data_IF_826595869556
#
_entry.id   IF_826595869556
#
_cell.length_a   1.000
_cell.length_b   1.000
_cell.length_c   1.000
_cell.angle_alpha   90.00
_cell.angle_beta   90.00
_cell.angle_gamma   90.00
#
_symmetry.space_group_name_H-M   'P 1'
#
loop_
_entity.id
_entity.type
_entity.pdbx_description
1 polymer ?
#
# COMPACT_ATOMS: atom_id res chain seq x y z
N UNK A 1 56.49 -0.27 20.26
CA UNK A 1 56.65 0.87 20.84
C UNK A 1 55.45 1.09 19.94
N UNK A 2 54.29 1.19 20.52
CA UNK A 2 52.89 1.81 19.79
C UNK A 2 52.71 3.22 20.20
N UNK A 3 52.88 4.07 19.23
CA UNK A 3 52.60 5.19 19.43
C UNK A 3 51.19 5.76 19.65
N UNK A 4 51.11 6.45 20.55
CA UNK A 4 49.37 6.58 21.47
C UNK A 4 48.93 7.47 20.09
N UNK A 5 48.11 7.28 19.53
CA UNK A 5 47.42 8.02 18.70
C UNK A 5 46.85 9.26 18.94
N UNK A 6 47.99 10.14 18.66
CA UNK A 6 46.81 12.08 19.08
C UNK A 6 45.20 11.87 19.22
N UNK A 7 44.63 13.03 20.20
CA UNK A 7 42.96 12.96 20.17
C UNK A 7 42.70 13.90 19.14
N UNK A 8 43.82 14.17 17.98
CA UNK A 8 42.78 14.35 16.73
C UNK A 8 42.60 13.23 16.05
N UNK A 9 43.32 12.32 16.03
CA UNK A 9 43.00 10.69 15.49
C UNK A 9 42.20 10.01 15.57
N UNK A 10 41.81 9.70 16.67
CA UNK A 10 41.02 9.11 17.89
C UNK A 10 39.52 9.88 17.42
N UNK A 11 39.38 11.05 17.51
CA UNK A 11 38.49 12.27 16.91
C UNK A 11 37.86 11.58 15.85
N UNK A 12 38.95 11.65 14.93
CA UNK A 12 38.28 11.20 13.26
C UNK A 12 38.23 9.91 12.90
N UNK A 13 38.63 9.09 13.57
CA UNK A 13 38.96 7.74 13.48
C UNK A 13 37.15 7.84 14.07
N UNK A 14 36.71 7.72 15.23
CA UNK A 14 35.42 7.84 15.95
C UNK A 14 34.26 8.64 14.91
N UNK A 15 34.67 9.45 14.08
CA UNK A 15 33.73 10.66 13.59
C UNK A 15 33.54 9.03 12.28
N UNK A 16 34.88 8.71 11.72
CA UNK A 16 34.59 7.59 10.42
C UNK A 16 33.69 6.68 10.52
N UNK A 17 34.27 5.90 11.80
CA UNK A 17 33.42 5.06 12.31
C UNK A 17 31.93 5.17 12.54
N UNK A 18 31.65 5.95 13.46
CA UNK A 18 30.11 6.52 13.30
C UNK A 18 28.95 6.89 11.88
N UNK A 19 29.85 7.14 11.17
CA UNK A 19 29.89 7.48 9.66
C UNK A 19 29.25 6.01 8.70
N UNK A 20 30.62 4.85 8.90
CA UNK A 20 29.66 3.37 8.41
C UNK A 20 29.39 3.24 9.46
N UNK A 21 29.11 2.86 10.52
CA UNK A 21 27.59 2.28 11.53
C UNK A 21 26.66 2.63 10.70
N UNK A 22 26.28 3.78 10.09
CA UNK A 22 24.94 4.86 10.01
C UNK A 22 24.83 4.03 8.36
N UNK A 23 26.38 3.74 7.62
CA UNK A 23 25.76 3.33 6.27
C UNK A 23 25.28 2.13 6.01
N UNK A 24 26.15 1.32 6.90
CA UNK A 24 25.86 -0.32 7.43
C UNK A 24 24.36 -0.45 8.10
N UNK A 25 23.84 0.23 8.95
CA UNK A 25 22.27 0.59 8.85
C UNK A 25 21.71 0.47 7.98
N UNK A 26 21.64 1.42 6.97
CA UNK A 26 20.82 1.85 5.99
C UNK A 26 21.14 0.61 5.33
N UNK A 27 21.70 -0.21 4.34
CA UNK A 27 21.94 -0.75 3.58
C UNK A 27 21.93 -2.46 4.16
N UNK A 28 22.14 -2.89 5.35
CA UNK A 28 21.55 -4.13 6.04
C UNK A 28 19.93 -3.89 6.12
N UNK A 29 19.67 -2.77 6.58
CA UNK A 29 18.20 -2.80 6.89
C UNK A 29 17.73 -2.71 5.53
N UNK A 30 17.86 -2.00 4.51
CA UNK A 30 17.38 -2.78 3.63
C UNK A 30 17.19 -3.68 2.84
N UNK A 31 18.60 -4.26 2.52
CA UNK A 31 18.36 -5.68 2.72
C UNK A 31 17.46 -6.48 3.24
N UNK A 32 17.22 -6.30 4.50
CA UNK A 32 16.42 -6.87 5.12
C UNK A 32 14.89 -6.91 5.07
N UNK A 33 14.54 -5.50 4.81
CA UNK A 33 13.01 -5.31 4.40
C UNK A 33 13.01 -6.16 3.05
N UNK A 34 13.91 -5.99 1.88
CA UNK A 34 14.04 -6.49 0.50
C UNK A 34 13.30 -8.13 0.64
N UNK A 35 14.43 -8.50 1.63
CA UNK A 35 14.06 -10.08 1.54
C UNK A 35 12.57 -10.53 2.37
N UNK A 36 12.03 -9.21 3.60
CA UNK A 36 10.96 -9.55 4.15
C UNK A 36 9.99 -9.29 2.74
N UNK A 37 10.01 -8.48 2.13
CA UNK A 37 8.91 -7.72 1.04
C UNK A 37 9.01 -9.22 0.27
N UNK A 38 9.92 -10.34 -0.59
CA UNK A 38 9.73 -11.21 -1.19
C UNK A 38 8.83 -12.26 -0.79
N UNK A 39 9.45 -12.62 1.04
CA UNK A 39 9.04 -13.25 1.45
C UNK A 39 7.50 -13.04 2.00
N UNK A 40 7.02 -12.30 2.06
CA UNK A 40 5.27 -11.56 1.69
C UNK A 40 5.05 -12.06 0.70
N UNK A 41 5.48 -11.66 -0.21
CA UNK A 41 5.25 -11.48 -2.05
C UNK A 41 4.37 -12.96 -1.86
N UNK A 42 6.04 -14.09 -2.13
CA UNK A 42 5.43 -15.30 -2.15
C UNK A 42 4.58 -15.75 -1.17
N UNK A 43 4.40 -15.54 -0.19
CA UNK A 43 3.39 -16.69 1.04
C UNK A 43 2.53 -15.80 0.47
N UNK A 44 2.12 -14.47 -0.23
CA UNK A 44 0.49 -13.75 -0.55
C UNK A 44 0.65 -14.70 -1.32
N UNK A 45 0.91 -15.21 -2.53
CA UNK A 45 0.89 -15.97 -3.85
C UNK A 45 0.37 -17.39 -3.30
N UNK A 46 1.06 -17.56 -2.60
CA UNK A 46 0.56 -19.56 -1.97
C UNK A 46 -0.57 -19.09 -1.33
N UNK A 47 -0.89 -17.99 -0.31
CA UNK A 47 -2.19 -17.74 0.51
C UNK A 47 -3.59 -17.56 -0.52
N UNK A 48 -3.10 -16.65 -1.58
CA UNK A 48 -3.94 -16.54 -2.71
C UNK A 48 -4.50 -17.90 -3.62
N UNK A 49 -3.57 -18.51 -4.23
CA UNK A 49 -3.54 -19.90 -4.75
C UNK A 49 -4.45 -21.07 -3.69
N UNK A 50 -4.14 -20.75 -2.65
CA UNK A 50 -4.73 -21.82 -1.50
C UNK A 50 -5.77 -21.53 -1.79
N UNK A 51 -6.42 -20.35 -1.49
CA UNK A 51 -7.95 -19.96 -1.95
C UNK A 51 -8.58 -19.92 -2.91
N UNK A 52 -7.76 -19.96 -4.33
CA UNK A 52 -8.62 -20.52 -5.48
C UNK A 52 -9.09 -22.40 -5.74
N UNK A 53 -8.02 -22.84 -4.99
CA UNK A 53 -8.01 -24.39 -4.94
C UNK A 53 -9.91 -24.32 -4.49
N UNK A 54 -9.63 -23.87 -2.89
CA UNK A 54 -11.05 -23.93 -2.05
C UNK A 54 -12.14 -23.50 -2.84
N UNK A 55 -12.16 -22.32 -3.90
CA UNK A 55 -13.28 -21.97 -4.46
C UNK A 55 -13.55 -23.27 -5.77
N UNK A 56 -12.28 -23.81 -6.58
CA UNK A 56 -12.47 -24.65 -7.66
C UNK A 56 -13.25 -25.91 -6.82
N UNK A 57 -12.88 -26.26 -5.73
CA UNK A 57 -13.60 -27.70 -4.95
C UNK A 57 -15.18 -26.86 -4.39
N UNK A 58 -15.49 -25.64 -4.02
CA UNK A 58 -16.62 -25.46 -3.75
C UNK A 58 -16.88 -24.01 -4.10
N UNK A 59 -17.55 -23.27 -5.01
CA UNK A 59 -18.14 -22.05 -4.94
C UNK A 59 -18.39 -21.56 -3.84
N UNK A 60 -19.26 -22.39 -3.55
CA UNK A 60 -20.44 -21.48 -2.24
C UNK A 60 -19.98 -21.58 -1.03
N UNK A 61 -18.62 -22.14 -0.93
CA UNK A 61 -17.58 -22.08 0.41
C UNK A 61 -17.19 -20.81 0.97
N UNK A 62 -17.46 -20.09 -0.01
CA UNK A 62 -16.94 -18.50 0.11
C UNK A 62 -18.07 -17.28 0.94
N UNK A 63 -19.10 -18.00 1.11
CA UNK A 63 -19.79 -17.68 2.03
C UNK A 63 -20.15 -18.19 3.06
N UNK A 64 -19.04 -18.66 3.86
CA UNK A 64 -18.39 -19.23 5.05
C UNK A 64 -17.31 -18.92 5.55
N UNK A 65 -16.67 -19.08 4.54
CA UNK A 65 -15.14 -18.66 4.74
C UNK A 65 -14.71 -17.49 4.59
N UNK A 66 -15.02 -16.47 3.85
CA UNK A 66 -14.62 -14.96 3.71
C UNK A 66 -15.77 -13.94 5.40
N UNK A 67 -16.59 -14.53 5.66
CA UNK A 67 -17.32 -13.50 6.94
C UNK A 67 -16.73 -14.10 7.70
N UNK A 68 -16.44 -15.69 8.12
CA UNK A 68 -15.67 -16.01 9.29
C UNK A 68 -14.35 -15.70 9.58
N UNK A 69 -13.16 -15.68 8.61
CA UNK A 69 -12.29 -15.38 7.94
C UNK A 69 -11.88 -13.96 8.50
N UNK A 70 -12.74 -12.86 8.20
CA UNK A 70 -12.94 -11.78 8.08
C UNK A 70 -12.91 -11.16 9.97
N UNK A 71 -13.88 -12.14 10.40
CA UNK A 71 -14.65 -11.99 12.01
C UNK A 71 -13.00 -12.34 12.67
N UNK A 72 -12.72 -13.56 12.40
CA UNK A 72 -11.61 -13.72 13.29
C UNK A 72 -10.49 -13.28 12.67
N UNK A 73 -9.80 -12.69 11.81
CA UNK A 73 -8.89 -11.52 10.98
C UNK A 73 -8.79 -10.68 12.06
N UNK A 74 -10.20 -9.55 12.24
CA UNK A 74 -10.59 -8.68 13.37
C UNK A 74 -10.27 -8.96 14.44
N UNK A 75 -10.70 -10.20 15.39
CA UNK A 75 -10.13 -10.69 16.54
C UNK A 75 -8.99 -10.42 16.87
N UNK A 76 -8.21 -11.36 16.22
CA UNK A 76 -6.97 -11.58 16.25
C UNK A 76 -6.25 -10.39 16.68
N UNK A 77 -6.52 -9.39 15.19
CA UNK A 77 -6.12 -8.38 15.01
C UNK A 77 -6.04 -7.01 16.50
N UNK A 78 -7.54 -7.23 16.97
CA UNK A 78 -7.60 -6.52 18.54
C UNK A 78 -6.81 -7.08 19.52
N UNK A 79 -6.83 -8.71 19.43
CA UNK A 79 -6.29 -9.21 21.11
C UNK A 79 -4.78 -9.05 21.07
N UNK A 80 -4.61 -9.50 19.49
CA UNK A 80 -3.02 -10.20 19.98
C UNK A 80 -1.86 -8.84 19.00
N UNK A 81 -2.60 -8.41 17.89
CA UNK A 81 -1.70 -7.41 17.02
C UNK A 81 -2.17 -6.19 17.06
N UNK A 82 -2.54 -5.46 18.02
CA UNK A 82 -3.13 -3.84 17.44
C UNK A 82 -2.47 -2.90 17.08
N UNK A 83 -2.70 -2.14 16.53
CA UNK A 83 -2.23 -1.64 15.12
C UNK A 83 -1.67 -2.46 14.07
N UNK A 84 -1.55 -3.68 13.81
CA UNK A 84 -1.42 -4.23 12.78
C UNK A 84 -3.40 -4.09 11.68
N UNK A 85 -3.91 -3.24 11.89
CA UNK A 85 -5.33 -3.10 11.44
C UNK A 85 -4.75 -2.11 9.97
N UNK A 86 -5.92 -2.44 9.37
CA UNK A 86 -5.96 -1.68 7.87
C UNK A 86 -4.43 -1.50 6.76
N UNK A 87 -3.89 -0.45 5.98
CA UNK A 87 -2.66 -0.67 4.85
C UNK A 87 -1.61 -0.62 6.05
N UNK A 88 -1.34 -0.03 6.80
CA UNK A 88 0.07 0.26 7.41
C UNK A 88 0.65 1.04 7.44
N UNK A 89 0.61 1.59 6.23
CA UNK A 89 1.05 3.27 5.97
C UNK A 89 0.79 4.76 6.65
N UNK A 90 -0.20 4.32 7.16
CA UNK A 90 -0.98 5.52 8.01
C UNK A 90 0.26 5.14 9.38
N UNK A 91 0.25 4.12 9.67
CA UNK A 91 0.77 3.45 11.32
C UNK A 91 2.26 3.99 11.26
N UNK A 92 2.93 4.13 9.76
CA UNK A 92 4.20 4.10 9.35
C UNK A 92 4.68 5.84 9.54
N UNK A 93 3.94 6.58 8.74
CA UNK A 93 3.64 8.11 8.67
C UNK A 93 3.59 8.55 10.26
N UNK A 94 2.28 7.96 10.98
CA UNK A 94 2.35 8.28 12.26
C UNK A 94 3.28 8.20 13.48
N UNK A 95 3.81 7.23 12.98
CA UNK A 95 4.77 6.86 14.00
C UNK A 95 6.04 7.94 13.86
N UNK A 96 6.58 8.21 12.35
CA UNK A 96 7.05 8.76 12.41
C UNK A 96 7.36 10.45 13.12
N UNK A 97 5.99 10.71 13.07
CA UNK A 97 5.76 12.20 13.67
C UNK A 97 5.46 12.36 15.04
N UNK A 98 5.45 10.61 16.19
CA UNK A 98 5.83 10.44 17.61
C UNK A 98 6.83 11.37 17.57
N UNK A 99 6.96 11.58 18.94
CA UNK A 99 8.57 11.91 19.85
C UNK A 99 8.70 10.71 20.85
N UNK A 100 7.65 9.89 21.32
CA UNK A 100 7.52 9.39 22.23
C UNK A 100 8.06 8.08 21.86
N UNK A 101 8.81 7.70 22.60
CA UNK A 101 9.16 6.17 21.70
C UNK A 101 8.41 4.55 22.26
N UNK A 102 7.59 4.99 23.11
CA UNK A 102 6.68 3.59 23.59
C UNK A 102 5.74 3.96 22.92
N UNK A 103 4.91 5.07 22.24
CA UNK A 103 4.11 5.44 21.39
C UNK A 103 4.60 4.89 20.08
N UNK A 104 5.58 4.95 19.41
CA UNK A 104 6.22 4.80 18.24
C UNK A 104 6.26 3.03 17.84
N UNK A 105 6.80 2.50 18.90
CA UNK A 105 6.74 1.30 19.17
C UNK A 105 5.55 0.42 19.21
N UNK A 106 4.63 1.00 19.76
CA UNK A 106 3.21 0.42 19.39
C UNK A 106 2.71 0.44 18.13
N UNK A 107 3.61 1.33 17.31
CA UNK A 107 2.87 1.13 15.50
C UNK A 107 3.68 0.62 15.10
N UNK A 108 5.04 0.90 15.20
CA UNK A 108 6.21 0.27 14.18
C UNK A 108 7.01 -1.05 14.91
N UNK A 109 6.68 -1.93 15.04
CA UNK A 109 7.58 -2.68 16.31
C UNK A 109 7.72 -4.25 15.37
N UNK A 110 8.71 -5.03 15.69
CA UNK A 110 9.17 -6.78 15.08
C UNK A 110 7.63 -7.21 15.80
N UNK A 111 6.79 -6.74 16.90
CA UNK A 111 5.53 -7.84 17.07
C UNK A 111 4.04 -7.25 15.78
N UNK A 112 4.10 -5.87 15.89
CA UNK A 112 3.45 -5.21 15.07
C UNK A 112 3.54 -6.22 13.58
N UNK A 113 4.97 -6.18 13.06
CA UNK A 113 5.51 -6.34 11.61
C UNK A 113 4.60 -7.82 11.34
N UNK A 114 5.62 -8.72 12.52
CA UNK A 114 4.68 -10.35 12.13
C UNK A 114 3.17 -10.34 12.00
N UNK A 115 2.23 -9.70 12.94
CA UNK A 115 1.44 -9.71 13.44
C UNK A 115 0.47 -9.27 12.00
N UNK A 116 1.15 -8.16 11.16
CA UNK A 116 0.86 -7.69 9.80
C UNK A 116 0.96 -8.41 8.81
N UNK A 117 2.30 -9.33 8.71
CA UNK A 117 2.49 -10.35 7.25
C UNK A 117 1.34 -11.65 7.82
N UNK A 118 1.61 -12.20 9.05
CA UNK A 118 0.65 -13.06 9.30
C UNK A 118 -1.23 -12.67 8.98
N UNK A 119 -1.16 -11.86 9.47
CA UNK A 119 -3.06 -11.61 9.50
C UNK A 119 -3.19 -10.96 7.95
N UNK A 120 -2.38 -10.27 6.91
CA UNK A 120 -2.67 -10.06 5.86
C UNK A 120 -2.71 -11.30 4.89
N UNK A 121 -1.56 -12.29 5.43
CA UNK A 121 -1.87 -13.52 4.92
C UNK A 121 -3.25 -14.43 4.82
N UNK A 122 -3.66 -14.27 6.30
CA UNK A 122 -4.61 -14.79 6.95
C UNK A 122 -6.07 -14.09 5.77
N UNK A 123 -5.84 -13.15 5.66
CA UNK A 123 -6.82 -12.35 5.31
C UNK A 123 -7.21 -12.57 3.69
N UNK A 124 -5.78 -12.67 3.09
CA UNK A 124 -5.63 -13.29 1.75
C UNK A 124 -6.55 -14.57 1.73
N UNK A 125 -5.66 -15.88 2.25
CA UNK A 125 -6.29 -16.80 2.33
C UNK A 125 -8.13 -17.25 2.30
N UNK A 126 -8.27 -15.93 3.38
CA UNK A 126 -10.30 -15.88 3.37
C UNK A 126 -11.04 -15.25 2.05
N UNK A 127 -9.95 -14.75 0.87
CA UNK A 127 -10.58 -14.02 -0.07
C UNK A 127 -10.60 -12.68 -0.12
N UNK A 128 -9.76 -12.11 1.21
CA UNK A 128 -9.99 -10.66 1.15
C UNK A 128 -9.74 -9.99 -0.02
N UNK A 129 -10.69 -9.01 -0.29
CA UNK A 129 -9.82 -7.72 -1.68
C UNK A 129 -9.09 -6.99 -0.76
N UNK A 130 -7.72 -7.38 -0.97
CA UNK A 130 -6.64 -6.60 -0.06
C UNK A 130 -5.02 -7.15 -0.45
N UNK A 131 -4.07 -6.02 -0.91
CA UNK A 131 -3.09 -5.62 -1.14
C UNK A 131 -2.04 -6.30 -0.01
N UNK A 132 -0.80 -6.91 -0.72
CA UNK A 132 0.14 -7.21 -0.16
C UNK A 132 1.58 -5.88 0.70
N UNK A 133 1.44 -4.10 -0.39
CA UNK A 133 2.14 -3.80 -0.74
C UNK A 133 2.00 -2.42 0.63
N UNK A 134 0.84 -2.43 1.13
CA UNK A 134 0.63 -1.46 2.39
C UNK A 134 1.22 -2.06 3.69
N UNK A 135 0.99 -3.56 3.83
CA UNK A 135 1.63 -4.06 4.77
C UNK A 135 3.27 -4.35 4.92
N UNK A 136 3.63 -4.23 3.45
CA UNK A 136 5.28 -4.48 3.45
C UNK A 136 5.79 -2.94 3.84
N UNK A 137 5.18 -1.71 3.99
CA UNK A 137 5.59 -0.19 3.81
C UNK A 137 5.67 -0.46 5.98
N UNK A 138 4.79 -1.19 6.33
CA UNK A 138 4.98 -0.88 7.82
C UNK A 138 5.87 -1.99 8.37
N UNK A 139 5.69 -3.22 7.91
CA UNK A 139 7.08 -3.94 7.80
C UNK A 139 8.52 -3.34 7.65
N UNK A 140 8.78 -2.75 6.56
CA UNK A 140 10.30 -2.42 6.64
C UNK A 140 10.37 -0.82 7.18
N UNK A 141 9.13 -0.26 7.96
CA UNK A 141 9.21 1.05 8.75
C UNK A 141 9.91 -0.04 10.47
N UNK A 142 9.06 -0.88 10.56
CA UNK A 142 9.60 -1.67 11.76
C UNK A 142 11.10 -2.12 12.16
N UNK A 143 11.06 -2.84 10.85
CA UNK A 143 12.98 -3.48 10.71
C UNK A 143 14.08 -2.39 11.09
N UNK A 144 13.56 -1.25 9.89
CA UNK A 144 14.30 -0.12 10.45
C UNK A 144 14.39 0.50 12.06
N UNK A 145 12.82 0.54 12.56
CA UNK A 145 12.92 1.03 13.48
C UNK A 145 13.63 0.51 14.62
N UNK A 146 13.43 -1.19 14.54
CA UNK A 146 13.93 -2.00 15.55
C UNK A 146 15.81 -1.28 15.21
N UNK A 147 16.65 -1.56 14.37
CA UNK A 147 17.67 -1.19 13.83
C UNK A 147 18.19 0.23 14.30
N UNK A 148 17.26 0.89 14.55
CA UNK A 148 17.46 2.95 14.75
C UNK A 148 17.60 2.84 16.16
N UNK A 149 17.46 1.79 17.31
CA UNK A 149 17.27 1.26 18.90
C UNK A 149 18.18 2.05 19.00
N UNK A 150 19.67 1.39 18.79
CA UNK A 150 21.01 2.15 18.48
C UNK A 150 21.43 4.29 18.20
N UNK A 151 19.79 4.55 17.71
CA UNK A 151 20.38 5.73 17.81
C UNK A 151 18.97 6.33 17.38
N UNK A 152 18.63 6.57 18.99
CA UNK A 152 16.87 7.06 18.43
C UNK A 152 16.54 8.77 17.90
N UNK A 153 17.37 9.53 17.96
CA UNK A 153 17.23 11.04 16.71
C UNK A 153 17.20 10.73 15.97
N UNK A 154 17.67 8.92 14.85
CA UNK A 154 17.39 8.91 13.57
C UNK A 154 16.19 7.99 13.59
N UNK A 155 15.45 7.77 14.05
CA UNK A 155 14.37 6.92 13.66
C UNK A 155 13.78 7.18 13.13
N UNK A 156 12.79 8.21 12.94
CA UNK A 156 11.98 9.34 12.18
C UNK A 156 12.64 8.72 10.37
N UNK A 157 13.91 9.55 10.59
CA UNK A 157 14.45 9.03 9.40
C UNK A 157 14.49 7.43 8.46
N UNK A 158 14.76 6.69 9.33
CA UNK A 158 14.82 5.07 9.87
C UNK A 158 13.71 4.58 9.14
N UNK A 159 12.58 4.88 10.07
CA UNK A 159 11.13 4.27 9.57
C UNK A 159 10.97 4.65 8.03
N UNK A 160 11.14 6.63 7.66
CA UNK A 160 11.05 6.92 6.58
C UNK A 160 11.44 5.80 5.45
N UNK A 161 13.08 5.60 5.67
CA UNK A 161 13.64 4.73 4.82
C UNK A 161 13.15 3.42 4.32
N UNK A 162 12.70 2.87 5.57
CA UNK A 162 12.19 1.66 5.78
C UNK A 162 10.85 1.60 4.75
N UNK A 163 9.86 2.15 4.94
CA UNK A 163 8.41 2.36 4.42
C UNK A 163 9.25 2.58 2.83
N UNK A 164 9.84 3.77 2.64
CA UNK A 164 10.35 3.58 0.83
C UNK A 164 10.83 2.25 0.68
N UNK A 165 11.55 1.93 1.16
CA UNK A 165 12.51 0.82 0.76
C UNK A 165 11.40 -0.84 0.36
N UNK A 166 10.13 -0.90 1.76
CA UNK A 166 9.12 -1.82 1.77
C UNK A 166 8.43 -1.56 0.21
N UNK A 167 7.98 0.18 -0.43
CA UNK A 167 7.42 -0.23 -1.38
C UNK A 167 8.24 -0.77 -3.14
N UNK A 168 8.99 -0.53 -2.99
CA UNK A 168 10.59 -0.53 -3.88
C UNK A 168 10.66 -1.72 -3.98
N UNK A 169 10.69 -2.87 -3.19
CA UNK A 169 10.58 -4.18 -2.95
C UNK A 169 9.49 -4.86 -3.16
N UNK A 170 8.50 -4.13 -2.84
CA UNK A 170 7.52 -4.95 -2.82
C UNK A 170 6.57 -5.07 -4.22
N UNK A 171 7.40 -3.81 -5.22
CA UNK A 171 6.50 -3.53 -6.70
C UNK A 171 7.89 -4.11 -7.32
N UNK A 172 9.08 -4.41 -6.94
CA UNK A 172 10.36 -4.39 -7.97
C UNK A 172 10.35 -2.60 -8.02
N UNK A 173 10.56 -1.31 -7.80
CA UNK A 173 10.26 -0.41 -8.64
C UNK A 173 10.70 0.56 -7.35
N UNK A 174 11.76 0.64 -7.74
CA UNK A 174 13.09 1.38 -6.85
C UNK A 174 12.53 3.26 -6.84
N UNK A 175 12.52 3.43 -8.14
CA UNK A 175 12.61 5.13 -8.51
C UNK A 175 10.78 5.00 -7.70
N UNK A 176 9.88 4.40 -7.50
CA UNK A 176 8.71 4.71 -7.32
C UNK A 176 8.98 4.73 -5.75
N UNK A 177 9.84 4.32 -5.00
CA UNK A 177 10.15 4.00 -4.05
C UNK A 177 10.54 4.97 -3.25
N UNK A 178 11.62 5.84 -3.88
CA UNK A 178 12.14 6.95 -3.86
C UNK A 178 10.98 8.13 -3.47
N UNK A 179 10.19 8.34 -4.87
CA UNK A 179 9.49 9.26 -4.84
C UNK A 179 8.09 9.20 -3.84
N UNK A 180 7.60 8.11 -3.45
CA UNK A 180 6.70 7.47 -2.58
C UNK A 180 7.53 8.39 -0.78
N UNK A 181 8.57 7.77 -0.77
CA UNK A 181 8.60 8.49 0.62
C UNK A 181 8.73 9.99 0.45
N UNK A 182 9.37 10.68 -0.55
CA UNK A 182 8.87 12.40 -0.39
C UNK A 182 8.39 12.63 -0.69
N UNK A 183 6.88 12.11 -1.46
CA UNK A 183 5.68 12.78 -1.50
C UNK A 183 4.78 12.24 -0.61
N UNK A 184 4.65 11.30 -0.22
CA UNK A 184 3.99 10.84 0.92
C UNK A 184 3.82 10.54 2.16
N UNK A 185 4.82 10.12 2.48
CA UNK A 185 5.59 9.91 3.52
C UNK A 185 6.19 11.13 4.19
N UNK A 186 6.89 12.33 3.72
CA UNK A 186 7.53 13.22 3.92
C UNK A 186 6.94 14.68 3.80
N UNK A 187 6.50 14.69 2.78
CA UNK A 187 5.79 16.01 2.06
C UNK A 187 6.76 16.90 2.27
N UNK A 188 8.10 16.63 2.60
CA UNK A 188 9.29 17.35 2.24
C UNK A 188 10.61 16.37 1.67
N UNK A 189 11.19 17.29 1.00
CA UNK A 189 12.74 17.32 0.54
C UNK A 189 13.72 17.15 1.98
N UNK A 190 14.15 16.23 2.36
CA UNK A 190 14.64 16.57 3.68
C UNK A 190 16.55 15.70 3.10
N UNK A 191 16.89 17.15 2.80
CA UNK A 191 18.54 17.09 2.15
C UNK A 191 19.38 16.32 3.04
N UNK A 192 19.36 16.46 4.30
CA UNK A 192 19.93 15.56 5.19
C UNK A 192 20.08 13.66 5.22
N UNK A 193 18.86 13.20 4.65
CA UNK A 193 18.94 11.66 5.08
C UNK A 193 18.60 11.15 3.53
N UNK A 194 18.59 12.35 2.87
CA UNK A 194 17.99 11.62 1.42
C UNK A 194 18.88 10.75 0.89
N UNK A 195 20.28 10.71 0.77
CA UNK A 195 21.33 10.03 0.68
C UNK A 195 21.32 8.96 0.77
N UNK A 196 20.62 8.39 2.14
CA UNK A 196 20.61 7.43 3.00
C UNK A 196 19.50 6.42 2.20
N UNK A 197 18.33 6.97 2.32
CA UNK A 197 16.90 6.41 2.26
C UNK A 197 17.44 5.95 0.97
N UNK A 198 18.05 6.95 -0.43
CA UNK A 198 18.33 6.17 -1.52
C UNK A 198 19.04 4.91 -1.51
N UNK A 199 20.12 4.79 -0.50
CA UNK A 199 20.96 3.66 -0.51
C UNK A 199 19.75 2.42 0.36
N UNK A 200 18.89 2.84 1.05
CA UNK A 200 18.61 1.61 1.41
C UNK A 200 17.51 1.33 0.48
N UNK A 201 16.74 1.52 -0.10
CA UNK A 201 15.57 2.01 -1.38
C UNK A 201 16.81 0.88 -2.33
N UNK A 202 17.51 1.70 -2.87
CA UNK A 202 18.67 1.06 -3.77
C UNK A 202 19.04 -0.65 -2.98
N UNK A 203 19.22 -0.65 -1.77
CA UNK A 203 19.52 -2.15 -1.45
C UNK A 203 18.72 -2.91 -1.17
N UNK A 204 17.22 -2.58 -1.02
CA UNK A 204 15.94 -3.20 -1.15
C UNK A 204 15.37 -3.26 -2.04
N UNK A 205 15.91 -2.82 -3.38
CA UNK A 205 15.61 -3.02 -4.75
C UNK A 205 16.21 -4.28 -5.40
N UNK A 206 18.22 -4.07 -4.73
CA UNK A 206 18.48 -5.44 -5.16
C UNK A 206 18.06 -6.34 -4.53
N UNK A 207 18.03 -6.46 -3.93
CA UNK A 207 17.61 -7.30 -2.83
C UNK A 207 16.30 -8.02 -3.49
N UNK A 208 15.40 -7.37 -3.88
CA UNK A 208 14.15 -8.32 -4.58
C UNK A 208 14.21 -8.85 -6.13
N UNK A 209 15.33 -7.53 -6.74
CA UNK A 209 16.05 -8.03 -7.92
C UNK A 209 16.57 -9.95 -7.77
N UNK A 210 17.39 -10.04 -6.68
CA UNK A 210 18.55 -10.76 -7.08
C UNK A 210 17.54 -12.30 -6.37
N UNK A 211 16.69 -12.00 -5.51
CA UNK A 211 15.67 -13.09 -5.35
C UNK A 211 14.49 -13.67 -5.95
N UNK A 212 13.88 -12.48 -7.05
CA UNK A 212 12.67 -12.46 -7.07
C UNK A 212 12.57 -12.41 -9.16
N UNK A 213 14.35 -12.09 -9.42
CA UNK A 213 14.53 -11.87 -11.04
C UNK A 213 13.99 -10.38 -11.48
N UNK A 214 14.69 -10.08 -12.17
CA UNK A 214 14.15 -8.96 -13.31
C UNK A 214 12.80 -8.93 -13.79
N UNK A 215 11.36 -8.11 -13.19
CA UNK A 215 10.24 -8.37 -13.85
C UNK A 215 9.87 -6.90 -13.69
N UNK A 216 8.62 -6.86 -14.55
CA UNK A 216 7.77 -5.77 -14.37
C UNK A 216 6.54 -6.41 -14.18
N UNK A 217 5.73 -5.86 -12.81
CA UNK A 217 5.02 -6.28 -12.25
C UNK A 217 3.96 -6.42 -13.40
N UNK A 218 3.28 -5.90 -13.63
CA UNK A 218 2.72 -5.90 -15.45
C UNK A 218 2.42 -6.55 -16.25
N UNK A 219 3.99 -6.53 -16.30
CA UNK A 219 4.41 -7.15 -17.67
C UNK A 219 4.90 -5.65 -18.04
N UNK A 220 6.06 -5.99 -19.69
CA UNK A 220 6.24 -4.81 -20.43
C UNK A 220 5.50 -4.63 -21.69
N UNK A 221 5.03 -3.08 -21.41
CA UNK A 221 3.84 -2.90 -22.36
C UNK A 221 4.46 -1.78 -23.24
N UNK A 222 4.33 -1.69 -24.47
CA UNK A 222 4.83 -0.79 -25.73
C UNK A 222 3.93 0.51 -26.15
N UNK A 223 2.36 0.00 -25.53
CA UNK A 223 0.97 0.82 -25.90
C UNK A 223 1.61 2.45 -25.87
N UNK A 224 0.83 2.83 -26.76
CA UNK A 224 1.12 4.20 -26.72
C UNK A 224 -0.26 4.87 -27.53
N UNK A 225 -0.83 5.96 -26.39
CA UNK A 225 -1.55 6.66 -26.99
C UNK A 225 -1.71 7.19 -28.97
N UNK A 226 -2.13 6.93 -29.72
CA UNK A 226 -1.86 7.99 -31.20
C UNK A 226 -2.75 9.16 -31.16
N UNK A 227 -2.14 10.17 -31.73
CA UNK A 227 -2.42 11.82 -31.94
C UNK A 227 -4.20 11.32 -32.15
N UNK A 228 -5.05 12.47 -31.67
CA UNK A 228 -6.21 12.77 -31.98
C UNK A 228 -7.01 12.60 -30.81
N UNK A 229 -8.12 11.86 -31.08
CA UNK A 229 -9.25 11.63 -30.55
C UNK A 229 -9.06 10.73 -29.22
N UNK A 230 -7.97 9.93 -29.28
CA UNK A 230 -8.16 8.96 -28.49
C UNK A 230 -7.26 9.54 -26.81
N UNK A 231 -6.76 11.07 -26.92
CA UNK A 231 -6.23 11.85 -25.74
C UNK A 231 -7.24 12.31 -24.98
N UNK A 232 -8.83 12.05 -25.47
CA UNK A 232 -9.97 12.69 -24.64
C UNK A 232 -10.10 11.15 -23.75
N UNK A 233 -8.87 10.50 -23.60
CA UNK A 233 -9.17 9.36 -22.42
C UNK A 233 -8.84 9.72 -21.30
N UNK A 234 -7.36 10.77 -21.75
CA UNK A 234 -6.82 11.17 -20.65
C UNK A 234 -7.95 11.72 -19.74
N UNK A 235 -8.47 12.64 -20.08
CA UNK A 235 -9.16 13.96 -19.01
C UNK A 235 -10.54 13.09 -18.42
N UNK A 236 -10.77 12.11 -19.13
CA UNK A 236 -11.94 11.35 -19.00
C UNK A 236 -11.83 10.74 -17.48
N UNK A 237 -10.28 9.02 -18.16
CA UNK A 237 -10.04 8.31 -17.06
C UNK A 237 -9.76 9.28 -15.96
N UNK A 238 -8.75 10.74 -15.95
CA UNK A 238 -9.01 11.47 -14.86
C UNK A 238 -10.40 12.13 -14.04
N UNK A 239 -11.31 12.16 -14.69
CA UNK A 239 -12.13 12.71 -13.91
C UNK A 239 -12.99 11.47 -13.34
N UNK A 240 -13.14 10.18 -13.74
CA UNK A 240 -13.85 9.18 -13.43
C UNK A 240 -13.23 8.43 -12.26
N UNK A 241 -11.69 8.08 -12.88
CA UNK A 241 -10.94 8.23 -11.24
C UNK A 241 -10.58 8.56 -10.46
N UNK A 242 -10.55 9.93 -10.53
CA UNK A 242 -10.51 10.85 -9.41
C UNK A 242 -12.03 11.10 -8.20
N UNK A 243 -13.28 11.17 -9.14
CA UNK A 243 -14.69 10.76 -8.25
C UNK A 243 -14.61 9.59 -7.69
N UNK A 244 -13.83 8.78 -8.30
CA UNK A 244 -14.18 7.11 -7.64
C UNK A 244 -13.44 6.91 -5.96
N UNK A 245 -12.15 7.23 -6.88
CA UNK A 245 -10.99 7.49 -5.71
C UNK A 245 -11.01 8.15 -4.64
N UNK A 246 -11.45 9.16 -4.67
CA UNK A 246 -12.51 10.85 -3.25
C UNK A 246 -13.37 9.95 -2.61
N UNK A 247 -14.45 9.39 -3.58
CA UNK A 247 -14.86 8.99 -3.01
C UNK A 247 -14.72 7.63 -2.27
N UNK A 248 -13.94 6.81 -2.39
CA UNK A 248 -13.71 5.66 -2.02
C UNK A 248 -12.70 6.37 -0.01
N UNK A 249 -11.79 7.11 -0.65
CA UNK A 249 -11.23 7.93 0.55
C UNK A 249 -12.20 8.33 1.87
N UNK A 250 -13.11 9.11 1.02
CA UNK A 250 -14.22 10.07 1.84
C UNK A 250 -14.76 8.64 2.98
N UNK A 251 -15.08 7.34 2.16
CA UNK A 251 -15.79 6.69 2.93
C UNK A 251 -15.46 5.90 4.00
N UNK A 252 -13.81 5.49 3.67
CA UNK A 252 -13.18 4.84 4.53
C UNK A 252 -12.29 5.82 5.51
N UNK A 253 -12.54 7.18 5.13
CA UNK A 253 -12.19 7.99 6.59
C UNK A 253 -12.89 8.06 6.98
N UNK A 254 -14.32 8.58 6.89
CA UNK A 254 -15.30 8.76 7.50
C UNK A 254 -15.52 7.38 8.25
N UNK A 255 -15.65 6.12 8.05
CA UNK A 255 -15.76 5.29 8.82
C UNK A 255 -14.66 4.75 10.45
N UNK A 256 -13.42 5.33 9.56
CA UNK A 256 -12.28 5.19 10.91
C UNK A 256 -12.49 6.41 11.88
N UNK A 257 -13.17 7.73 11.44
CA UNK A 257 -13.17 8.52 11.96
C UNK A 257 -14.93 8.15 13.31
N UNK A 258 -15.57 7.21 12.58
CA UNK A 258 -16.97 6.58 13.20
C UNK A 258 -17.86 8.01 13.12
N UNK A 259 -19.15 7.17 13.04
CA UNK A 259 -20.20 7.90 13.11
C UNK A 259 -20.23 8.52 14.76
N UNK A 260 -21.35 9.42 14.77
CA UNK A 260 -21.62 9.41 16.10
C UNK A 260 -23.60 9.05 16.37
N UNK A 261 -24.10 8.81 15.12
CA UNK A 261 -25.22 8.22 15.14
C UNK A 261 -25.34 6.90 15.78
N UNK A 262 -26.89 6.49 15.54
CA UNK A 262 -26.99 4.84 16.49
C UNK A 262 -26.61 3.67 15.41
N UNK A 263 -26.40 3.65 14.32
CA UNK A 263 -25.60 3.04 13.79
C UNK A 263 -24.14 3.06 13.99
N UNK A 264 -23.12 4.12 14.03
CA UNK A 264 -21.97 4.43 14.38
C UNK A 264 -21.60 3.42 15.78
N UNK A 265 -22.25 3.76 16.70
CA UNK A 265 -22.39 3.27 18.10
C UNK A 265 -22.68 1.88 18.06
N UNK A 266 -23.67 1.19 17.12
CA UNK A 266 -23.42 -0.39 16.74
C UNK A 266 -22.57 -1.01 16.16
N UNK A 267 -21.75 -0.66 15.45
CA UNK A 267 -20.44 -0.95 14.81
C UNK A 267 -19.60 -0.65 15.89
N UNK A 268 -19.37 0.21 16.63
CA UNK A 268 -18.01 0.64 17.41
C UNK A 268 -18.28 -0.94 18.59
N UNK A 269 -19.84 -1.18 19.34
CA UNK A 269 -20.00 -2.10 19.95
C UNK A 269 -19.36 -3.21 19.48
N UNK A 270 -20.11 -3.82 18.31
CA UNK A 270 -20.14 -5.19 17.70
C UNK A 270 -19.00 -5.41 16.84
N UNK A 271 -17.75 -4.52 16.57
CA UNK A 271 -16.43 -4.96 15.66
C UNK A 271 -16.64 -6.09 15.15
N UNK A 272 -16.60 -6.96 15.52
CA UNK A 272 -16.65 -8.63 15.04
C UNK A 272 -17.61 -8.92 13.91
N UNK A 273 -18.68 -8.56 14.55
CA UNK A 273 -20.20 -8.72 13.56
C UNK A 273 -19.80 -7.83 12.78
N UNK A 274 -19.24 -6.71 12.71
CA UNK A 274 -18.96 -5.91 11.81
C UNK A 274 -18.28 -6.07 10.67
N UNK A 275 -17.06 -6.69 11.02
CA UNK A 275 -16.32 -7.94 10.48
C UNK A 275 -16.58 -8.61 9.55
N UNK A 276 -17.81 -9.19 10.09
CA UNK A 276 -18.19 -10.33 9.48
C UNK A 276 -19.69 -10.21 8.32
N UNK A 277 -19.93 -9.05 8.61
CA UNK A 277 -20.73 -8.28 7.66
C UNK A 277 -19.94 -7.96 6.65
N UNK A 278 -19.25 -7.35 6.61
CA UNK A 278 -18.11 -6.92 5.30
C UNK A 278 -17.63 -8.04 4.55
N UNK A 279 -17.06 -9.25 5.45
CA UNK A 279 -16.83 -10.33 4.99
C UNK A 279 -17.93 -10.96 4.05
N UNK A 280 -19.58 -11.10 3.90
CA UNK A 280 -20.20 -11.63 3.67
C UNK A 280 -20.39 -10.45 2.17
N UNK A 281 -20.15 -9.22 2.44
CA UNK A 281 -20.44 -8.78 1.73
C UNK A 281 -19.37 -8.77 0.36
N UNK A 282 -17.89 -8.84 0.59
CA UNK A 282 -16.83 -9.32 0.29
C UNK A 282 -17.38 -10.71 -0.89
N UNK A 283 -17.83 -11.20 -0.16
CA UNK A 283 -18.02 -12.61 -1.03
C UNK A 283 -19.22 -12.75 -1.50
N UNK A 284 -20.31 -11.76 -1.36
CA UNK A 284 -21.44 -11.63 -2.42
C UNK A 284 -20.38 -10.97 -3.54
N UNK A 285 -20.38 -10.18 -3.77
CA UNK A 285 -19.72 -9.23 -4.68
C UNK A 285 -18.44 -10.37 -5.29
N UNK A 286 -17.62 -11.15 -4.91
CA UNK A 286 -17.49 -12.45 -5.65
C UNK A 286 -17.76 -13.38 -6.24
N UNK A 287 -18.80 -13.93 -5.92
CA UNK A 287 -19.90 -14.55 -6.51
C UNK A 287 -20.61 -13.99 -7.71
N UNK A 288 -20.78 -13.00 -7.45
CA UNK A 288 -21.09 -12.13 -8.84
C UNK A 288 -20.37 -11.62 -9.84
N UNK A 289 -19.18 -11.63 -9.58
CA UNK A 289 -18.19 -10.83 -10.35
C UNK A 289 -17.41 -12.38 -11.25
N UNK A 290 -17.68 -13.05 -11.05
CA UNK A 290 -17.34 -14.80 -11.61
C UNK A 290 -16.52 -14.80 -10.83
N UNK A 291 -16.18 -14.79 -9.50
CA UNK A 291 -15.11 -15.04 -8.80
C UNK A 291 -13.25 -14.24 -8.50
N UNK A 292 -14.05 -12.94 -9.78
CA UNK A 292 -12.83 -12.36 -10.47
C UNK A 292 -12.22 -11.25 -9.41
N UNK A 293 -12.58 -10.82 -8.20
CA UNK A 293 -12.30 -9.74 -7.31
C UNK A 293 -11.44 -9.89 -6.13
N UNK A 294 -11.32 -11.29 -5.55
CA UNK A 294 -10.94 -11.83 -4.23
C UNK A 294 -9.16 -11.16 -4.66
N UNK A 295 -8.66 -11.25 -3.46
CA UNK A 295 -7.17 -10.94 -3.92
C UNK A 295 -6.58 -9.68 -3.81
N UNK A 296 -5.51 -9.30 -4.79
CA UNK A 296 -5.04 -8.25 -5.16
C UNK A 296 -5.83 -7.64 -6.21
N UNK A 297 -6.19 -8.49 -7.23
CA UNK A 297 -6.65 -8.17 -8.64
C UNK A 297 -5.54 -8.43 -9.49
N UNK A 298 -4.21 -8.80 -8.90
CA UNK A 298 -2.81 -8.58 -10.20
C UNK A 298 -3.31 -9.38 -11.14
N UNK A 299 -3.58 -10.75 -11.09
CA UNK A 299 -3.56 -12.11 -11.85
C UNK A 299 -4.64 -11.28 -13.10
N UNK A 300 -6.06 -10.77 -12.78
CA UNK A 300 -6.68 -10.54 -14.01
C UNK A 300 -6.32 -9.25 -14.87
N UNK A 301 -5.42 -8.42 -14.05
CA UNK A 301 -5.00 -7.21 -14.79
C UNK A 301 -3.83 -7.50 -15.49
N UNK A 302 -3.30 -8.23 -14.97
CA UNK A 302 -1.98 -8.76 -15.97
C UNK A 302 -2.42 -9.51 -16.88
N UNK A 303 -3.01 -10.87 -16.97
CA UNK A 303 -3.71 -11.31 -18.28
C UNK A 303 -4.85 -10.56 -19.22
N UNK A 304 -4.74 -9.16 -18.52
CA UNK A 304 -5.81 -8.11 -19.41
C UNK A 304 -4.92 -7.33 -20.34
N UNK A 305 -3.58 -7.02 -19.69
CA UNK A 305 -2.87 -6.07 -20.60
C UNK A 305 -1.67 -6.91 -21.17
N UNK A 306 -1.85 -8.46 -20.82
CA UNK A 306 -0.79 -9.34 -21.72
C UNK A 306 -1.42 -9.72 -22.47
N UNK A 307 -2.76 -9.76 -22.95
CA UNK A 307 -3.57 -10.69 -24.10
C UNK A 307 -4.22 -9.52 -24.64
N UNK A 308 -5.01 -8.60 -24.18
CA UNK A 308 -5.31 -7.01 -24.85
C UNK A 308 -6.72 -7.56 -24.85
N UNK A 309 -7.24 -8.46 -24.04
CA UNK A 309 -8.42 -8.40 -23.92
C UNK A 309 -9.43 -7.61 -22.48
N UNK A 310 -10.35 -7.22 -22.96
CA UNK A 310 -11.13 -6.31 -21.92
C UNK A 310 -11.58 -7.22 -20.26
N UNK A 311 -11.40 -6.77 -19.41
CA UNK A 311 -11.97 -7.20 -17.72
C UNK A 311 -13.73 -7.18 -17.98
N UNK A 312 -14.26 -8.39 -17.65
CA UNK A 312 -15.51 -7.70 -17.18
C UNK A 312 -15.99 -6.66 -16.71
N UNK A 313 -17.37 -6.28 -17.14
CA UNK A 313 -17.72 -4.63 -16.77
C UNK A 313 -18.36 -4.09 -15.70
N UNK A 314 -18.64 -5.25 -15.48
CA UNK A 314 -18.57 -5.37 -13.95
C UNK A 314 -17.21 -5.17 -13.08
N UNK A 315 -16.49 -6.07 -12.97
CA UNK A 315 -15.17 -5.93 -12.89
C UNK A 315 -14.84 -4.72 -11.66
N UNK A 316 -14.45 -3.40 -12.05
CA UNK A 316 -14.34 -2.48 -11.41
C UNK A 316 -14.71 -1.74 -10.42
N UNK A 317 -16.69 -2.33 -10.55
CA UNK A 317 -17.38 -1.73 -9.36
C UNK A 317 -17.35 -2.46 -8.23
N UNK A 318 -17.31 -4.16 -8.58
CA UNK A 318 -17.24 -4.87 -7.58
C UNK A 318 -16.23 -5.05 -6.90
N UNK A 319 -15.02 -5.04 -7.71
CA UNK A 319 -13.99 -4.75 -7.20
C UNK A 319 -13.89 -3.36 -5.96
N UNK A 320 -14.01 -2.76 -6.76
CA UNK A 320 -14.11 -0.68 -5.87
C UNK A 320 -15.29 -1.21 -4.26
N UNK A 321 -15.95 -1.78 -4.66
CA UNK A 321 -17.21 -2.39 -3.35
C UNK A 321 -16.24 -3.46 -2.61
N UNK A 322 -15.87 -4.54 -2.80
CA UNK A 322 -14.48 -5.56 -2.36
C UNK A 322 -13.84 -4.74 -1.31
N UNK A 323 -13.01 -3.95 -1.79
CA UNK A 323 -12.04 -3.26 -1.93
C UNK A 323 -12.53 -2.21 -0.68
N UNK A 324 -13.54 -1.71 -0.84
CA UNK A 324 -14.47 -0.74 0.56
C UNK A 324 -14.69 -1.33 1.59
N UNK A 325 -15.51 -2.57 1.55
CA UNK A 325 -15.67 -3.51 2.04
C UNK A 325 -14.37 -3.84 3.27
N UNK A 326 -13.38 -4.59 2.67
CA UNK A 326 -12.22 -5.16 3.29
C UNK A 326 -11.74 -3.84 4.20
N UNK A 327 -11.35 -2.93 3.64
CA UNK A 327 -10.44 -1.58 4.11
C UNK A 327 -11.50 -0.88 5.42
N UNK A 328 -13.03 -1.10 5.44
CA UNK A 328 -13.42 -0.71 6.83
C UNK A 328 -13.71 -1.75 7.84
N UNK A 329 -13.15 -3.10 7.31
CA UNK A 329 -13.61 -3.89 7.93
C UNK A 329 -12.88 -4.43 9.55
N UNK A 330 -11.53 -3.47 9.39
CA UNK A 330 -10.32 -3.53 10.05
C UNK A 330 -9.39 -4.55 10.53
N UNK A 331 -9.83 -5.76 8.93
CA UNK A 331 -8.60 -6.88 9.14
C UNK A 331 -7.13 -6.19 8.47
N UNK A 332 -6.18 -6.59 8.50
CA UNK A 332 -5.02 -6.23 8.00
C UNK A 332 -4.69 -6.64 6.52
N UNK A 333 -4.48 -5.66 5.95
CA UNK A 333 -4.52 -5.62 4.25
C UNK A 333 -3.97 -4.25 3.75
N UNK A 334 -3.12 -3.91 2.60
CA UNK A 334 -3.31 -2.57 1.74
C UNK A 334 -4.44 -2.83 0.58
N UNK A 335 -4.18 -1.31 0.33
CA UNK A 335 -5.38 -0.63 -0.52
C UNK A 335 -4.72 -0.75 -2.41
N UNK A 336 -3.49 -0.71 -2.20
CA UNK A 336 -2.44 -0.47 -3.55
C UNK A 336 -2.87 -0.84 -4.41
N UNK A 337 -2.15 -2.22 -4.62
CA UNK A 337 -2.86 -2.96 -6.09
C UNK A 337 -4.32 -3.37 -5.77
N UNK A 338 -5.53 -3.47 -5.10
CA UNK A 338 -6.43 -3.30 -5.35
C UNK A 338 -6.98 -2.19 -5.62
N UNK A 339 -6.36 -0.89 -5.40
CA UNK A 339 -7.05 0.32 -5.87
C UNK A 339 -6.22 0.36 -7.83
N UNK A 340 -5.37 -0.41 -8.45
CA UNK A 340 -4.86 -0.57 -9.52
C UNK A 340 -5.82 -1.54 -9.99
N UNK A 341 -5.97 -2.40 -9.66
CA UNK A 341 -7.23 -3.24 -10.46
C UNK A 341 -8.36 -2.64 -10.50
N UNK A 342 -8.94 -1.79 -9.58
CA UNK A 342 -10.14 -1.19 -9.99
C UNK A 342 -10.07 -0.35 -10.95
N UNK A 343 -9.11 0.89 -10.79
CA UNK A 343 -8.79 1.53 -12.01
C UNK A 343 -8.71 1.00 -13.28
N UNK A 344 -7.97 0.15 -13.67
CA UNK A 344 -8.07 -1.01 -14.27
C UNK A 344 -9.26 -1.25 -15.23
N UNK A 345 -10.09 -1.91 -14.45
CA UNK A 345 -11.55 -2.21 -14.37
C UNK A 345 -12.40 -0.73 -15.29
N UNK A 346 -12.12 0.57 -14.37
CA UNK A 346 -12.72 1.67 -14.90
C UNK A 346 -12.20 2.22 -16.71
N UNK A 347 -10.86 1.65 -16.29
CA UNK A 347 -10.30 2.09 -17.73
C UNK A 347 -10.57 1.00 -19.07
N UNK A 348 -10.56 -0.23 -18.54
CA UNK A 348 -11.08 -1.05 -19.44
C UNK A 348 -12.74 -0.85 -19.87
N UNK A 349 -13.38 -0.34 -19.16
CA UNK A 349 -15.12 0.37 -19.48
C UNK A 349 -15.16 1.39 -20.64
N UNK A 350 -13.70 2.14 -19.86
CA UNK A 350 -13.71 3.58 -20.60
C UNK A 350 -13.11 3.34 -22.24
N UNK A 351 -12.44 2.31 -21.99
CA UNK A 351 -11.73 1.71 -23.58
C UNK A 351 -13.15 1.39 -24.72
N UNK A 352 -13.88 0.83 -23.74
CA UNK A 352 -14.92 0.71 -24.98
C UNK A 352 -15.84 1.39 -25.22
N UNK A 353 -15.32 3.28 -25.54
CA UNK A 353 -15.89 4.15 -26.08
C UNK A 353 -14.66 4.88 -27.15
N UNK A 354 -13.64 4.24 -26.87
CA UNK A 354 -12.38 4.00 -27.82
C UNK A 354 -11.90 3.33 -29.07
N UNK A 355 -12.29 3.57 -30.52
CA UNK A 355 -12.43 2.01 -30.88
C UNK A 355 -11.21 2.03 -31.64
N UNK A 356 -10.75 2.71 -31.22
CA UNK A 356 -8.70 2.56 -32.19
C UNK A 356 -7.71 2.86 -31.49
N UNK A 357 -8.06 3.23 -30.08
CA UNK A 357 -7.54 3.28 -29.09
C UNK A 357 -6.67 1.81 -28.24
N UNK A 358 -5.33 1.55 -27.90
CA UNK A 358 -5.14 0.19 -27.74
C UNK A 358 -5.62 0.01 -26.16
N UNK A 359 -6.48 -0.81 -25.61
CA UNK A 359 -6.93 -1.08 -24.47
C UNK A 359 -6.14 -1.06 -23.66
N UNK A 360 -5.27 -1.27 -23.61
CA UNK A 360 -4.17 -1.42 -22.26
C UNK A 360 -3.76 -0.32 -22.34
N UNK A 361 -3.52 0.74 -23.32
CA UNK A 361 -2.89 2.46 -22.84
C UNK A 361 -4.12 3.02 -22.08
N UNK A 362 -5.23 2.87 -22.30
CA UNK A 362 -6.65 3.11 -21.62
C UNK A 362 -6.66 3.22 -20.41
N UNK A 363 -6.34 1.33 -20.34
CA UNK A 363 -6.36 0.59 -18.70
C UNK A 363 -5.14 1.26 -17.66
N UNK A 364 -4.08 1.43 -18.34
CA UNK A 364 -3.06 2.54 -17.69
C UNK A 364 -3.44 3.65 -17.22
N UNK A 365 -4.21 4.67 -17.44
CA UNK A 365 -4.90 6.00 -17.62
C UNK A 365 -5.95 5.63 -16.63
N UNK A 366 -6.95 4.40 -16.27
CA UNK A 366 -7.60 3.97 -15.28
C UNK A 366 -7.21 3.48 -14.27
N UNK A 367 -5.58 3.39 -14.08
CA UNK A 367 -5.00 2.71 -12.72
C UNK A 367 -4.88 3.92 -12.61
N UNK A 368 -3.33 5.24 -13.38
CA UNK A 368 -3.00 5.75 -12.51
C UNK A 368 -4.14 6.84 -11.99
N UNK A 369 -5.47 7.02 -12.39
CA UNK A 369 -6.12 7.71 -12.15
C UNK A 369 -7.07 7.66 -10.96
N UNK A 370 -7.27 6.19 -10.45
CA UNK A 370 -8.18 6.04 -9.83
C UNK A 370 -7.28 6.07 -8.48
N UNK A 371 -5.89 5.50 -8.73
CA UNK A 371 -5.04 5.37 -7.63
C UNK A 371 -4.35 6.80 -7.24
N UNK A 372 -4.25 7.68 -7.94
CA UNK A 372 -3.89 8.64 -7.76
C UNK A 372 -5.00 9.82 -7.10
N UNK A 373 -6.30 8.99 -7.35
CA UNK A 373 -7.81 10.17 -6.60
C UNK A 373 -7.89 9.01 -5.19
N UNK A 374 -7.76 8.11 -4.77
CA UNK A 374 -7.41 7.18 -3.82
C UNK A 374 -6.12 8.35 -2.81
N UNK A 375 -5.18 8.46 -3.16
CA UNK A 375 -3.64 8.30 -2.66
C UNK A 375 -3.33 10.03 -2.31
N UNK A 376 -4.63 10.64 -3.48
CA UNK A 376 -3.72 12.19 -3.77
C UNK A 376 -1.90 12.17 -3.62
N UNK A 377 -1.53 11.33 -4.17
CA UNK A 377 -0.27 11.71 -4.55
C UNK A 377 0.33 11.29 -6.46
N UNK A 378 0.16 12.03 -7.13
CA UNK A 378 -0.10 11.77 -8.52
C UNK A 378 1.62 11.92 -9.07
N UNK A 379 2.62 11.99 -8.09
CA UNK A 379 3.66 12.08 -8.88
C UNK A 379 4.02 10.10 -8.48
N UNK A 380 3.93 9.94 -7.28
CA UNK A 380 3.82 8.32 -6.95
C UNK A 380 2.89 7.39 -7.48
N UNK A 381 2.24 8.35 -7.84
CA UNK A 381 0.90 7.08 -8.81
C UNK A 381 1.05 6.64 -10.01
N UNK A 382 1.82 8.15 -11.25
CA UNK A 382 2.10 7.61 -12.38
C UNK A 382 3.34 7.20 -12.43
N UNK A 383 4.46 7.54 -11.40
CA UNK A 383 6.00 6.63 -11.44
C UNK A 383 5.85 5.28 -11.20
N UNK A 384 4.91 4.52 -10.53
CA UNK A 384 4.36 3.15 -9.85
C UNK A 384 4.01 2.63 -11.45
N UNK A 385 3.05 3.31 -11.68
CA UNK A 385 2.43 2.77 -12.88
C UNK A 385 3.43 2.69 -13.92
N UNK A 386 4.31 3.73 -14.33
CA UNK A 386 5.49 3.34 -15.40
C UNK A 386 6.17 2.65 -14.98
N UNK A 387 6.89 1.92 -13.73
CA UNK A 387 7.61 1.08 -13.72
C UNK A 387 7.49 0.16 -13.28
N UNK A 388 6.46 -0.35 -13.25
CA UNK A 388 5.36 -1.68 -12.82
C UNK A 388 4.67 -2.14 -14.18
N UNK A 389 4.97 -1.02 -15.39
CA UNK A 389 4.70 -1.51 -16.55
C UNK A 389 5.77 -1.41 -17.87
N UNK A 390 6.79 -1.03 -17.35
CA UNK A 390 7.55 -0.45 -17.62
C UNK A 390 7.41 0.19 -19.27
N UNK A 391 6.34 1.05 -19.78
CA UNK A 391 6.02 1.71 -20.11
C UNK A 391 6.55 3.04 -20.41
N UNK A 392 7.84 3.57 -20.82
CA UNK A 392 8.10 4.80 -21.10
C UNK A 392 6.94 6.16 -22.08
N UNK A 393 6.56 5.47 -23.22
CA UNK A 393 6.13 6.37 -24.08
C UNK A 393 4.29 6.58 -23.76
N UNK A 394 3.42 6.52 -22.01
CA UNK A 394 2.62 6.79 -21.78
C UNK A 394 3.00 7.87 -20.62
N UNK A 395 4.08 7.87 -20.34
CA UNK A 395 4.18 9.08 -19.25
C UNK A 395 3.59 10.40 -19.56
N UNK A 396 3.41 11.15 -20.51
CA UNK A 396 2.73 12.55 -20.37
C UNK A 396 1.57 11.93 -19.87
N UNK A 397 0.82 11.44 -20.95
CA UNK A 397 -0.79 10.82 -20.76
C UNK A 397 -1.06 10.58 -18.91
N UNK A 398 0.06 9.47 -18.16
CA UNK A 398 -0.10 9.25 -16.81
C UNK A 398 0.08 9.88 -16.00
N UNK A 399 1.00 11.52 -16.27
CA UNK A 399 1.11 12.38 -15.29
C UNK A 399 -0.16 13.49 -15.64
N UNK A 400 -0.88 13.30 -16.68
CA UNK A 400 -1.78 14.46 -16.77
C UNK A 400 -3.28 13.99 -16.29
N UNK A 401 -3.18 12.18 -16.72
CA UNK A 401 -4.52 11.87 -15.74
C UNK A 401 -4.18 11.93 -14.55
N UNK A 402 -3.35 11.61 -13.78
CA UNK A 402 -2.85 11.47 -12.31
C UNK A 402 -3.21 12.81 -11.53
N UNK A 403 -2.89 13.93 -12.06
CA UNK A 403 -2.81 15.31 -11.77
C UNK A 403 -4.99 16.00 -11.74
N UNK A 404 -5.56 15.53 -12.84
CA UNK A 404 -6.66 15.36 -12.96
C UNK A 404 -7.33 14.62 -12.12
N UNK A 405 -6.95 13.55 -12.08
CA UNK A 405 -7.54 13.15 -10.83
C UNK A 405 -7.41 13.18 -9.36
N UNK A 406 -6.15 14.03 -9.33
CA UNK A 406 -6.11 14.55 -7.64
C UNK A 406 -6.59 15.32 -7.67
N UNK A 407 -7.05 16.50 -8.22
CA UNK A 407 -7.80 17.89 -8.12
C UNK A 407 -8.67 17.42 -8.16
N UNK A 408 -9.63 16.79 -8.68
CA UNK A 408 -11.29 15.91 -8.88
C UNK A 408 -11.21 15.65 -7.37
N UNK A 409 -10.27 14.37 -7.38
CA UNK A 409 -10.56 13.79 -5.51
C UNK A 409 -10.85 14.77 -4.75
N UNK A 410 -9.66 15.63 -4.62
CA UNK A 410 -9.69 16.71 -3.73
C UNK A 410 -11.12 17.51 -3.65
N UNK A 411 -11.74 17.67 -4.60
CA UNK A 411 -13.36 18.64 -4.81
C UNK A 411 -14.04 17.65 -3.79
N UNK A 412 -13.57 16.30 -3.74
CA UNK A 412 -14.51 14.93 -2.60
C UNK A 412 -14.18 14.89 -1.42
N UNK A 413 -13.21 14.99 -1.21
CA UNK A 413 -12.04 14.78 -0.16
C UNK A 413 -10.71 15.53 0.01
N UNK A 414 -10.95 16.59 1.08
CA UNK A 414 -9.78 17.20 0.98
C UNK A 414 -8.48 16.86 1.55
N UNK A 415 -8.06 16.02 2.67
CA UNK A 415 -7.32 14.74 2.96
C UNK A 415 -6.96 13.83 2.02
N UNK A 416 -5.57 13.73 1.59
CA UNK A 416 -4.78 12.18 1.08
C UNK A 416 -5.43 10.98 2.49
N UNK A 417 -5.84 9.44 1.94
CA UNK A 417 -5.98 8.76 2.60
C UNK A 417 -5.46 8.53 4.02
N UNK A 418 -3.88 8.43 3.87
CA UNK A 418 -3.04 7.96 4.92
C UNK A 418 -2.74 9.12 5.54
N UNK A 419 -2.83 10.54 5.20
CA UNK A 419 -2.72 11.10 6.31
C UNK A 419 -3.46 11.63 6.90
N UNK A 420 -4.73 11.34 7.26
CA UNK A 420 -6.17 11.59 7.39
C UNK A 420 -6.17 10.25 8.29
N UNK A 421 -5.60 8.93 7.78
CA UNK A 421 -6.18 8.21 8.78
C UNK A 421 -4.24 7.98 10.04
N UNK A 422 -3.86 8.46 9.78
CA UNK A 422 -2.20 9.13 10.41
C UNK A 422 -2.84 9.89 11.80
N UNK A 423 -3.49 11.05 11.48
CA UNK A 423 -3.78 12.29 12.51
C UNK A 423 -4.75 11.14 13.36
N UNK A 424 -5.46 10.13 13.15
CA UNK A 424 -6.37 9.37 14.38
C UNK A 424 -5.47 7.92 15.09
N UNK A 425 -4.22 7.95 14.37
CA UNK A 425 -3.16 7.01 15.63
C UNK A 425 -2.57 7.85 16.26
N UNK A 426 -2.29 9.20 15.56
CA UNK A 426 -1.27 9.99 16.45
C UNK A 426 -2.38 10.74 17.85
N UNK A 427 -3.24 10.89 17.36
CA UNK A 427 -4.16 11.27 18.28
C UNK A 427 -4.49 10.22 19.44
N UNK A 428 -4.69 8.93 19.28
CA UNK A 428 -4.91 7.92 20.61
C UNK A 428 -3.27 7.38 21.18
N UNK A 429 -2.26 8.00 20.35
CA UNK A 429 -1.14 7.67 20.91
C UNK A 429 -1.11 9.03 21.95
N UNK A 430 -1.22 10.14 21.67
CA UNK A 430 -0.71 11.16 22.66
C UNK A 430 -1.71 11.30 23.70
N UNK A 431 -3.13 10.31 23.80
CA UNK A 431 -4.10 10.88 24.97
C UNK A 431 -3.26 10.34 26.20
N UNK A 432 -3.30 10.91 26.95
CA UNK A 432 -3.34 10.74 28.59
C UNK A 432 -3.28 9.10 28.64
N UNK A 433 -3.19 7.97 29.13
CA UNK A 433 -3.73 7.13 29.60
C UNK A 433 -4.91 7.24 31.30
N UNK A 434 -5.36 7.20 30.87
CA UNK A 434 -7.01 6.91 32.08
C UNK A 434 -5.93 6.77 32.97
N UNK A 435 -5.46 7.28 34.27
CA UNK A 435 -4.61 6.33 35.21
C UNK A 435 -3.72 7.24 35.50
N UNK A 436 -2.78 7.87 34.52
CA UNK A 436 -1.64 8.55 35.36
C UNK A 436 -2.15 10.45 35.61
N UNK A 437 -3.39 10.46 35.84
CA UNK A 437 -4.03 11.80 36.27
C UNK A 437 -4.53 11.51 37.91
N UNK A 438 -4.15 10.96 38.53
CA UNK A 438 -4.42 10.66 39.94
C UNK A 438 -3.40 10.45 40.98
#
# INVERSE_FOLDING_TARGET
>A
MLWPLSTRHKRLFRLTSARWQRRAIFLLGGIAVGAAAVALAQLADLAQHAFVLLLAKSRYAVLAVTPLGFMLSAYLTIRLFPNAQGSGIPQAIAARHLTDQAARESLVSIRVAIGKMILTLFGLLCGGSVGREGPTVQVGASIMFALGRVSPRRQPGLILAGAAAGVAAAFNTPLAGIVFGIEEMSRAFETRTSSLIIAAVIAAGLTSLALSGNYAYFGSSAMSLARGADWLAVPLCGVVGGLAGGLFSRVVIAMARGFKNPLGRAIKGHPLWFAFACGLAVAICGLMSGDTIYGTGYVQVREALDHGTPLPRDFGVLKLLATTFAAISGIPGGIFSPSLAVGAGIGSNIAALFHDAPLGAIMLLGMVSYFAGVVQAPITAFVIVTEMTDNHGMVVPLMAAALIAHFVSRMICEEGIYHALAKGFVERATRPREGEAR
#
